data_IF_431802325529
#
_entry.id   IF_431802325529
#
_cell.length_a   1.000
_cell.length_b   1.000
_cell.length_c   1.000
_cell.angle_alpha   90.00
_cell.angle_beta   90.00
_cell.angle_gamma   90.00
#
_symmetry.space_group_name_H-M   'P 1'
#
loop_
_entity.id
_entity.type
_entity.pdbx_description
1 polymer ?
#
# COMPACT_ATOMS: atom_id res chain seq x y z
N UNK A 1 10.14 -7.16 3.53
CA UNK A 1 11.02 -5.95 2.64
C UNK A 1 11.85 -5.16 3.38
N UNK A 2 11.11 -4.13 4.41
CA UNK A 2 11.51 -3.56 5.12
C UNK A 2 12.47 -3.88 6.42
N UNK A 3 13.17 -5.70 6.76
CA UNK A 3 13.57 -6.08 7.17
C UNK A 3 14.61 -6.09 7.11
N UNK A 4 15.06 -6.00 5.22
CA UNK A 4 16.25 -5.69 4.69
C UNK A 4 16.47 -4.99 3.66
N UNK A 5 17.99 -4.21 3.72
CA UNK A 5 18.42 -3.18 2.11
C UNK A 5 19.10 -4.17 1.15
N UNK A 6 19.13 -5.64 1.60
CA UNK A 6 20.13 -6.19 0.56
C UNK A 6 19.10 -6.14 -0.85
N UNK A 7 19.85 -5.86 -2.16
CA UNK A 7 19.04 -5.83 -3.41
C UNK A 7 19.06 -7.29 -3.60
N UNK A 8 20.10 -8.30 -3.44
CA UNK A 8 19.69 -9.46 -3.74
C UNK A 8 18.21 -10.51 -3.13
N UNK A 9 18.11 -10.23 -1.83
CA UNK A 9 17.33 -10.58 -0.81
C UNK A 9 15.89 -10.03 -0.97
N UNK A 10 15.61 -8.70 -1.20
CA UNK A 10 14.78 -7.92 -1.89
C UNK A 10 14.18 -8.35 -3.06
N UNK A 11 15.14 -8.47 -4.27
CA UNK A 11 14.43 -9.28 -5.14
C UNK A 11 14.24 -10.66 -5.16
N UNK A 12 14.81 -11.30 -3.82
CA UNK A 12 14.33 -12.57 -4.11
C UNK A 12 13.32 -12.77 -3.62
N UNK A 13 12.56 -12.09 -2.23
CA UNK A 13 11.54 -11.71 -1.82
C UNK A 13 10.16 -11.38 -2.84
N UNK A 14 10.38 -10.07 -4.08
CA UNK A 14 9.61 -9.72 -5.14
C UNK A 14 9.49 -10.96 -6.01
N UNK A 15 10.16 -11.78 -6.11
CA UNK A 15 10.25 -13.14 -7.01
C UNK A 15 9.13 -13.97 -6.91
N UNK A 16 9.16 -14.44 -5.32
CA UNK A 16 8.41 -15.41 -4.90
C UNK A 16 6.49 -14.34 -4.74
N UNK A 17 6.88 -13.44 -4.36
CA UNK A 17 5.35 -12.54 -4.42
C UNK A 17 4.83 -12.33 -5.44
N UNK A 18 5.55 -12.36 -6.28
CA UNK A 18 5.01 -12.14 -7.56
C UNK A 18 4.53 -13.79 -8.47
N UNK A 19 5.64 -14.72 -8.04
CA UNK A 19 4.84 -16.04 -8.52
C UNK A 19 3.39 -16.27 -7.62
N UNK A 20 3.50 -16.02 -6.16
CA UNK A 20 2.20 -16.19 -5.85
C UNK A 20 0.86 -15.23 -6.02
N UNK A 21 1.58 -14.12 -7.13
CA UNK A 21 0.43 -13.05 -7.00
C UNK A 21 -0.94 -13.58 -8.03
N UNK A 22 -1.03 -14.81 -8.91
CA UNK A 22 -1.41 -15.14 -9.91
C UNK A 22 -2.67 -14.32 -10.81
N UNK A 23 -3.76 -13.99 -10.86
CA UNK A 23 -4.64 -13.19 -11.25
C UNK A 23 -4.32 -11.31 -10.97
N UNK A 24 -3.67 -11.49 -9.89
CA UNK A 24 -3.58 -10.04 -8.69
C UNK A 24 -2.28 -9.24 -9.15
N UNK A 25 -1.75 -10.04 -10.04
CA UNK A 25 0.20 -9.56 -10.47
C UNK A 25 0.19 -7.83 -10.43
N UNK A 26 -1.07 -7.69 -11.63
CA UNK A 26 -0.77 -6.41 -11.71
C UNK A 26 -0.90 -5.04 -10.67
N UNK A 27 -1.55 -5.09 -9.37
CA UNK A 27 -2.12 -4.68 -8.36
C UNK A 27 -1.12 -5.38 -7.68
N UNK A 28 -0.60 -6.05 -7.12
CA UNK A 28 0.38 -6.28 -6.59
C UNK A 28 1.40 -5.44 -6.94
N UNK A 29 2.11 -5.44 -8.18
CA UNK A 29 3.13 -4.71 -8.35
C UNK A 29 2.94 -2.98 -8.18
N UNK A 30 1.73 -2.47 -8.36
CA UNK A 30 1.29 -0.93 -8.32
C UNK A 30 1.19 -0.84 -6.66
N UNK A 31 0.86 -2.04 -5.79
CA UNK A 31 0.78 -1.67 -4.28
C UNK A 31 2.11 -1.93 -3.71
N UNK A 32 2.59 -2.89 -4.38
CA UNK A 32 3.91 -2.48 -3.94
C UNK A 32 5.49 -1.15 -4.12
N UNK A 33 4.58 -0.74 -5.05
CA UNK A 33 5.32 0.77 -5.23
C UNK A 33 4.22 2.02 -4.84
N UNK A 34 3.64 1.44 -3.76
CA UNK A 34 2.36 2.45 -3.09
C UNK A 34 1.82 2.97 -4.10
N UNK A 35 1.40 2.46 -5.32
CA UNK A 35 0.50 3.38 -6.07
C UNK A 35 -1.10 2.34 -6.40
N UNK A 36 -1.74 2.85 -7.02
CA UNK A 36 -3.03 2.54 -7.91
C UNK A 36 -3.19 2.31 -9.14
N UNK A 37 -1.93 3.19 -9.48
CA UNK A 37 -2.09 3.83 -11.24
C UNK A 37 -0.94 3.86 -11.64
N UNK A 38 -0.27 4.36 -12.67
CA UNK A 38 0.55 4.66 -13.54
C UNK A 38 0.56 6.52 -13.08
N UNK A 39 1.99 6.97 -13.36
CA UNK A 39 2.34 8.17 -13.03
C UNK A 39 1.72 9.01 -14.06
N UNK A 40 1.77 8.33 -14.78
CA UNK A 40 1.12 9.56 -16.26
C UNK A 40 -0.76 9.65 -16.13
N UNK A 41 -1.14 9.24 -15.15
CA UNK A 41 -2.91 9.24 -14.95
C UNK A 41 -2.82 10.13 -13.84
N UNK A 42 -1.61 10.43 -13.22
CA UNK A 42 -1.54 11.65 -12.14
C UNK A 42 -2.99 11.44 -11.03
N UNK A 43 -3.44 10.16 -10.93
CA UNK A 43 -3.87 9.67 -9.66
C UNK A 43 -3.33 9.54 -8.69
N UNK A 44 -3.64 10.81 -7.70
CA UNK A 44 -2.87 10.81 -6.22
C UNK A 44 -4.12 10.18 -5.16
N UNK A 45 -3.33 8.87 -4.88
CA UNK A 45 -3.58 8.41 -3.72
C UNK A 45 -3.82 9.45 -2.28
N UNK A 46 -3.36 10.77 -2.15
CA UNK A 46 -2.73 11.47 -1.42
C UNK A 46 -3.97 11.92 -0.38
N UNK A 47 -4.23 11.67 1.15
CA UNK A 47 -4.54 11.83 1.86
C UNK A 47 -3.87 12.32 3.08
N UNK A 48 -4.54 13.99 3.38
CA UNK A 48 -4.11 14.71 4.44
C UNK A 48 -3.53 13.88 5.78
N UNK A 49 -2.73 14.54 6.52
CA UNK A 49 -2.26 13.81 7.78
C UNK A 49 -3.06 13.88 8.57
N UNK A 50 -3.95 15.17 8.72
CA UNK A 50 -4.94 15.58 9.09
C UNK A 50 -5.94 14.35 9.44
N UNK A 51 -6.40 13.79 8.25
CA UNK A 51 -7.68 13.34 8.09
C UNK A 51 -7.06 12.13 8.44
N UNK A 52 -6.23 10.92 8.46
CA UNK A 52 -5.72 10.05 8.66
C UNK A 52 -5.63 10.15 10.55
N UNK A 53 -5.06 11.26 11.40
CA UNK A 53 -5.65 11.77 12.58
C UNK A 53 -6.95 11.69 13.21
N UNK A 54 -7.53 12.28 12.30
CA UNK A 54 -9.20 11.75 12.73
C UNK A 54 -9.75 10.58 12.74
N UNK A 55 -9.14 9.49 11.36
CA UNK A 55 -9.15 8.32 11.40
C UNK A 55 -8.91 7.55 12.73
N UNK A 56 -7.87 7.60 12.92
CA UNK A 56 -6.70 7.34 14.29
C UNK A 56 -7.66 7.74 15.40
N UNK A 57 -8.43 8.76 15.95
CA UNK A 57 -9.04 9.44 16.91
C UNK A 57 -10.28 8.38 16.98
N UNK A 58 -11.19 8.43 15.94
CA UNK A 58 -12.35 8.08 15.83
C UNK A 58 -11.91 5.95 16.33
N UNK A 59 -11.21 5.62 15.60
CA UNK A 59 -10.84 4.21 16.02
C UNK A 59 -10.20 3.68 17.05
N UNK A 60 -9.56 4.92 18.31
CA UNK A 60 -9.03 4.68 19.11
C UNK A 60 -9.77 5.24 20.45
N UNK A 61 -10.69 5.69 20.39
CA UNK A 61 -11.63 6.35 20.66
C UNK A 61 -10.59 7.63 21.67
N UNK A 62 -9.47 7.81 20.88
CA UNK A 62 -8.62 8.92 21.80
C UNK A 62 -8.88 10.37 21.11
N UNK A 63 -8.32 12.06 21.62
CA UNK A 63 -8.70 12.59 20.74
C UNK A 63 -7.36 12.76 20.02
N UNK A 64 -7.59 13.50 18.86
CA UNK A 64 -6.39 13.82 17.95
C UNK A 64 -5.16 14.23 18.86
N UNK A 65 -5.47 14.96 19.60
CA UNK A 65 -3.90 15.20 20.59
C UNK A 65 -2.86 14.10 21.06
N UNK A 66 -4.14 13.04 21.52
CA UNK A 66 -3.12 11.45 21.44
C UNK A 66 -2.57 10.89 21.17
N UNK A 67 -3.33 11.19 19.95
CA UNK A 67 -2.80 10.95 18.56
C UNK A 67 -1.32 11.02 18.33
N UNK A 68 -1.51 12.16 18.03
CA UNK A 68 -0.28 13.12 17.63
C UNK A 68 1.11 13.01 18.64
N UNK A 69 0.67 12.63 20.33
CA UNK A 69 1.38 12.09 21.13
C UNK A 69 2.42 10.59 20.67
N UNK A 70 1.53 10.04 20.14
CA UNK A 70 1.21 8.60 19.91
C UNK A 70 2.42 8.64 18.79
N UNK A 71 2.64 9.86 17.85
CA UNK A 71 3.10 9.63 16.46
C UNK A 71 4.94 10.08 17.31
N UNK A 72 5.13 10.72 18.08
CA UNK A 72 6.26 10.71 18.72
C UNK A 72 7.01 9.81 19.44
N UNK A 73 6.34 9.24 19.89
CA UNK A 73 6.61 7.16 20.43
C UNK A 73 6.93 6.23 19.17
N UNK A 74 5.83 6.60 18.36
CA UNK A 74 5.86 5.20 17.07
C UNK A 74 6.60 5.54 15.87
N UNK A 75 6.88 7.25 15.69
CA UNK A 75 7.76 7.36 14.55
C UNK A 75 7.04 7.58 13.56
N UNK A 76 5.51 7.03 12.98
CA UNK A 76 4.67 7.32 11.59
C UNK A 76 3.68 7.16 12.04
N UNK A 77 2.15 7.59 11.53
CA UNK A 77 1.11 7.25 11.02
C UNK A 77 0.74 6.08 11.00
N UNK A 78 1.60 5.35 10.03
CA UNK A 78 1.19 3.68 10.49
C UNK A 78 2.27 3.10 11.33
N UNK A 79 2.44 3.46 12.21
CA UNK A 79 3.13 2.41 12.96
C UNK A 79 1.80 2.83 13.73
N UNK A 80 1.50 4.19 14.25
CA UNK A 80 0.70 4.66 14.98
C UNK A 80 -1.02 3.91 14.81
N UNK A 81 -1.23 3.91 13.11
CA UNK A 81 -2.17 2.85 13.01
C UNK A 81 -2.50 1.25 13.61
N UNK A 82 -1.19 0.91 13.41
CA UNK A 82 -0.87 -0.67 13.71
C UNK A 82 -1.11 -0.68 15.32
N UNK A 83 -0.92 0.11 16.03
CA UNK A 83 -0.58 -0.51 17.26
C UNK A 83 -2.16 -0.07 17.87
N UNK A 84 -3.07 1.00 16.77
CA UNK A 84 -4.60 1.23 17.31
C UNK A 84 -5.47 -0.10 17.03
N UNK A 85 -4.83 -0.32 15.80
CA UNK A 85 -5.61 -2.06 15.42
C UNK A 85 -5.16 -2.73 16.42
N UNK A 86 -3.57 -3.45 16.84
CA UNK A 86 -3.38 -4.22 17.48
C UNK A 86 -4.68 -4.31 19.38
N UNK A 87 -4.82 -2.83 19.15
CA UNK A 87 -5.92 -2.96 20.43
C UNK A 87 -6.93 -3.19 20.25
N UNK A 88 -7.87 -3.13 19.16
CA UNK A 88 -8.83 -3.24 18.73
C UNK A 88 -9.09 -4.65 18.24
N UNK A 89 -8.13 -5.41 18.36
CA UNK A 89 -8.28 -6.81 17.94
C UNK A 89 -9.37 -8.01 18.22
N UNK A 90 -9.66 -7.39 19.67
CA UNK A 90 -10.80 -7.74 20.58
C UNK A 90 -11.97 -7.80 19.59
N UNK A 91 -12.68 -6.53 19.53
CA UNK A 91 -13.74 -6.37 18.38
C UNK A 91 -14.43 -6.80 17.48
N UNK A 92 -13.47 -7.44 16.76
CA UNK A 92 -13.65 -8.38 15.22
C UNK A 92 -13.96 -9.83 15.41
N UNK A 93 -15.10 -10.69 15.81
CA UNK A 93 -15.40 -12.24 16.14
C UNK A 93 -15.45 -12.59 15.01
N UNK A 94 -15.45 -11.74 13.43
CA UNK A 94 -15.23 -12.31 12.34
C UNK A 94 -14.27 -11.45 11.45
N UNK A 95 -13.54 -11.89 11.01
CA UNK A 95 -12.86 -11.02 9.89
C UNK A 95 -12.92 -11.63 8.44
N UNK A 96 -13.39 -10.70 7.53
CA UNK A 96 -13.66 -11.24 6.08
C UNK A 96 -12.18 -11.12 5.67
N UNK A 97 -11.50 -12.22 5.27
CA UNK A 97 -10.47 -12.12 4.29
C UNK A 97 -10.12 -11.21 3.27
N UNK A 98 -9.04 -9.82 3.72
CA UNK A 98 -9.08 -8.90 2.70
C UNK A 98 -7.87 -9.32 1.79
N UNK A 99 -8.42 -8.97 0.69
CA UNK A 99 -7.91 -9.92 -0.57
C UNK A 99 -7.05 -8.55 -1.18
N UNK A 100 -5.98 -8.92 -2.37
CA UNK A 100 -5.33 -7.61 -2.83
C UNK A 100 -6.71 -6.88 -4.06
N UNK A 101 -7.42 -7.45 -4.35
CA UNK A 101 -8.37 -6.68 -5.20
C UNK A 101 -9.28 -5.79 -4.61
N UNK A 102 -9.65 -6.60 -3.43
CA UNK A 102 -10.41 -5.81 -2.47
C UNK A 102 -9.94 -4.40 -2.26
N UNK A 103 -8.52 -4.19 -1.99
CA UNK A 103 -7.49 -3.25 -1.28
C UNK A 103 -7.06 -2.43 -2.53
N UNK A 104 -7.08 -2.84 -3.58
CA UNK A 104 -6.58 -2.18 -5.02
C UNK A 104 -7.64 -1.30 -4.81
N UNK A 105 -8.86 -2.15 -5.74
CA UNK A 105 -10.40 -1.57 -5.83
C UNK A 105 -11.03 -0.43 -5.09
N UNK A 106 -10.75 -1.00 -4.04
CA UNK A 106 -11.49 0.28 -2.62
C UNK A 106 -10.24 1.91 -2.60
N UNK A 107 -9.07 1.86 -3.04
CA UNK A 107 -8.29 2.80 -2.85
C UNK A 107 -8.27 3.38 -4.33
N UNK A 108 -8.42 2.99 -5.47
CA UNK A 108 -8.78 3.24 -6.39
C UNK A 108 -10.45 4.17 -6.52
N UNK A 109 -11.08 3.80 -6.05
CA UNK A 109 -12.46 4.52 -5.80
C UNK A 109 -12.36 5.71 -4.85
N UNK A 110 -11.27 5.75 -3.93
CA UNK A 110 -11.48 6.53 -3.34
C UNK A 110 -10.72 7.93 -4.20
N UNK A 111 -9.90 7.65 -4.94
CA UNK A 111 -9.26 8.46 -5.79
C UNK A 111 -10.21 9.01 -6.73
N UNK A 112 -10.78 8.28 -7.35
CA UNK A 112 -12.86 9.01 -8.12
C UNK A 112 -13.04 9.86 -7.32
N UNK A 113 -13.55 9.80 -6.08
CA UNK A 113 -14.56 10.60 -5.29
C UNK A 113 -13.79 12.07 -5.40
N UNK A 114 -14.86 13.18 -6.09
CA UNK A 114 -14.03 14.57 -6.12
C UNK A 114 -15.69 15.74 -5.96
N UNK A 115 -15.51 16.64 -5.32
CA UNK A 115 -16.50 17.77 -4.97
C UNK A 115 -17.23 17.52 -3.08
N UNK A 116 -18.21 18.10 -3.31
CA UNK A 116 -18.90 18.39 -2.06
C UNK A 116 -19.09 16.61 -1.54
N UNK A 117 -18.55 16.08 -0.25
CA UNK A 117 -18.49 15.33 0.76
C UNK A 117 -17.35 14.23 0.45
N UNK A 118 -16.49 14.34 -0.93
CA UNK A 118 -16.09 13.46 -1.11
C UNK A 118 -14.45 13.33 0.31
N UNK A 119 -14.44 13.66 0.87
CA UNK A 119 -13.43 13.79 1.85
C UNK A 119 -13.57 13.25 3.37
N UNK A 120 -15.23 12.92 3.48
CA UNK A 120 -15.71 11.95 4.27
C UNK A 120 -16.36 11.23 3.70
N UNK A 121 -16.29 10.42 2.53
CA UNK A 121 -16.26 9.21 1.47
C UNK A 121 -15.17 8.75 1.44
N UNK A 122 -14.13 9.49 1.31
CA UNK A 122 -12.72 8.66 1.46
C UNK A 122 -12.26 8.26 2.55
N UNK A 123 -12.35 9.37 4.02
CA UNK A 123 -12.38 9.01 5.17
C UNK A 123 -13.16 7.12 5.34
N UNK A 124 -14.33 7.54 5.25
CA UNK A 124 -14.70 6.08 5.53
C UNK A 124 -14.04 4.81 4.70
N UNK A 125 -13.74 5.02 3.57
CA UNK A 125 -13.39 3.88 2.70
C UNK A 125 -12.04 3.66 3.32
N UNK A 126 -11.33 4.30 3.79
CA UNK A 126 -9.71 4.26 4.41
C UNK A 126 -9.96 3.64 5.68
N UNK A 127 -11.19 3.84 6.77
CA UNK A 127 -11.46 3.48 8.18
C UNK A 127 -11.93 2.11 7.91
N UNK A 128 -12.82 1.54 6.51
CA UNK A 128 -13.00 0.67 6.36
C UNK A 128 -12.15 -0.72 6.44
N UNK A 129 -10.86 -0.05 5.44
CA UNK A 129 -10.00 -0.99 4.95
C UNK A 129 -9.27 -1.42 6.33
N UNK A 130 -8.67 -0.30 6.72
CA UNK A 130 -8.23 -0.78 8.26
C UNK A 130 -9.02 -1.48 9.62
N UNK A 131 -10.46 -1.48 9.04
CA UNK A 131 -11.08 -2.08 10.14
C UNK A 131 -10.87 -3.76 9.79
N UNK A 132 -10.87 -4.07 8.38
CA UNK A 132 -11.16 -5.25 7.77
C UNK A 132 -9.65 -6.22 8.32
N UNK A 133 -8.63 -5.37 7.64
CA UNK A 133 -7.37 -5.71 7.42
C UNK A 133 -6.78 -5.99 9.13
N UNK A 134 -5.96 -7.04 8.82
CA UNK A 134 -4.82 -6.97 9.94
C UNK A 134 -4.11 -5.39 10.45
N UNK A 135 -3.57 -5.71 11.48
CA UNK A 135 -2.64 -4.40 12.19
C UNK A 135 -1.56 -3.93 10.97
N UNK A 136 -0.84 -5.09 10.27
CA UNK A 136 0.14 -4.94 9.71
C UNK A 136 -0.30 -4.39 7.97
N UNK A 137 -1.96 -4.57 7.76
CA UNK A 137 -2.81 -3.74 6.58
C UNK A 137 -2.81 -2.33 7.08
N UNK A 138 -3.08 -2.19 8.40
CA UNK A 138 -3.76 -1.24 8.62
C UNK A 138 -2.56 0.01 8.54
N UNK A 139 -0.80 -0.65 8.75
CA UNK A 139 0.03 0.46 8.93
C UNK A 139 0.32 0.47 7.32
N UNK A 140 0.52 -0.53 6.24
CA UNK A 140 0.38 -0.25 5.15
C UNK A 140 -0.59 0.42 4.38
N UNK A 141 -2.07 0.15 4.13
CA UNK A 141 -2.93 0.82 4.36
C UNK A 141 -2.90 2.88 4.10
N UNK A 142 -2.40 3.11 5.79
CA UNK A 142 -1.70 4.49 6.04
C UNK A 142 -0.72 5.12 5.13
N UNK A 143 0.36 4.42 5.58
CA UNK A 143 0.92 4.59 4.43
C UNK A 143 1.28 4.86 2.99
N UNK A 144 0.57 3.60 2.52
CA UNK A 144 0.16 4.01 0.66
C UNK A 144 -0.42 5.56 0.67
N UNK A 145 -1.84 5.64 1.92
CA UNK A 145 -2.34 6.88 1.65
C UNK A 145 -2.46 8.09 1.84
N UNK A 146 -1.27 8.03 2.34
CA UNK A 146 -0.06 9.27 2.81
C UNK A 146 0.65 9.51 1.53
N UNK A 147 1.22 8.85 0.55
CA UNK A 147 2.01 8.68 -0.65
C UNK A 147 3.96 8.50 0.46
N UNK A 148 3.67 7.56 1.41
CA UNK A 148 5.14 7.81 2.51
C UNK A 148 5.40 6.07 2.77
N UNK A 149 4.95 5.62 1.43
CA UNK A 149 5.20 4.06 1.43
C UNK A 149 6.77 4.15 0.95
N UNK A 150 7.60 3.41 2.20
CA UNK A 150 9.08 3.09 1.49
C UNK A 150 9.57 2.02 2.21
N UNK A 151 9.17 1.12 0.99
CA UNK A 151 10.01 0.00 1.18
C UNK A 151 11.52 -0.63 0.81
N UNK A 152 11.90 0.86 0.13
CA UNK A 152 13.52 0.83 -0.19
C UNK A 152 13.81 0.02 -1.53
N UNK A 153 12.46 -0.04 -2.02
CA UNK A 153 12.78 -0.90 -3.67
C UNK A 153 12.39 0.11 -5.07
N UNK A 154 13.50 -0.23 -5.49
CA UNK A 154 13.89 0.48 -6.62
C UNK A 154 12.90 -0.21 -7.67
N UNK A 155 12.40 0.48 -8.46
CA UNK A 155 12.11 0.04 -9.98
C UNK A 155 12.65 -0.83 -10.54
N UNK A 156 13.57 -0.99 -10.76
CA UNK A 156 14.81 -1.69 -10.93
C UNK A 156 15.08 -3.17 -10.50
N UNK A 157 14.93 -3.01 -8.89
CA UNK A 157 14.88 -4.52 -8.40
C UNK A 157 13.17 -4.97 -8.48
N UNK A 158 12.19 -4.68 -8.50
CA UNK A 158 10.61 -4.91 -9.09
C UNK A 158 11.27 -5.59 -10.35
N UNK A 159 11.28 -4.88 -11.41
CA UNK A 159 11.33 -5.10 -12.68
C UNK A 159 12.18 -6.73 -12.65
N UNK A 160 13.46 -6.69 -11.90
CA UNK A 160 14.59 -8.19 -11.59
C UNK A 160 13.70 -9.07 -11.00
N UNK A 161 12.80 -8.69 -10.43
CA UNK A 161 12.05 -10.07 -9.61
C UNK A 161 10.60 -10.25 -10.40
N UNK A 162 10.38 -9.24 -11.41
CA UNK A 162 9.46 -9.91 -12.24
C UNK A 162 10.27 -10.67 -13.67
N UNK A 163 11.63 -10.37 -13.97
CA UNK A 163 12.02 -11.52 -14.76
C UNK A 163 12.71 -12.56 -14.09
N UNK A 164 12.82 -12.69 -12.54
CA UNK A 164 12.98 -14.12 -11.64
C UNK A 164 11.83 -14.60 -11.56
N UNK A 165 11.01 -14.02 -11.43
CA UNK A 165 9.36 -14.40 -11.04
C UNK A 165 8.57 -15.46 -12.10
N UNK A 166 8.88 -15.00 -13.85
CA UNK A 166 8.70 -16.06 -15.01
C UNK A 166 9.90 -16.39 -15.34
N UNK A 167 10.93 -16.14 -15.60
CA UNK A 167 12.53 -16.88 -15.61
C UNK A 167 12.35 -16.22 -17.51
N UNK A 168 12.44 -14.88 -17.01
CA UNK A 168 12.73 -14.08 -18.56
C UNK A 168 13.67 -13.34 -18.43
N UNK A 169 15.13 -13.97 -18.23
CA UNK A 169 16.32 -13.90 -18.10
C UNK A 169 16.95 -13.49 -19.71
N UNK A 170 16.30 -14.24 -20.78
CA UNK A 170 16.60 -14.15 -22.26
C UNK A 170 16.25 -12.34 -22.64
N UNK A 171 15.17 -12.39 -21.79
CA UNK A 171 14.58 -11.55 -22.34
C UNK A 171 14.34 -9.79 -21.54
N UNK A 172 15.44 -10.06 -20.43
CA UNK A 172 15.44 -8.82 -19.47
C UNK A 172 15.88 -7.39 -19.73
N UNK A 173 16.88 -7.99 -21.35
CA UNK A 173 17.04 -6.46 -21.88
C UNK A 173 15.77 -5.90 -22.81
N UNK A 174 15.16 -6.67 -23.47
CA UNK A 174 13.95 -6.28 -23.76
C UNK A 174 13.36 -5.39 -23.51
N UNK A 175 13.07 -6.08 -21.93
CA UNK A 175 12.09 -5.98 -20.94
C UNK A 175 12.25 -4.63 -20.19
N UNK A 176 13.83 -4.30 -19.96
CA UNK A 176 14.69 -3.00 -19.22
C UNK A 176 14.35 -1.96 -20.78
N UNK A 177 14.30 -2.18 -22.05
CA UNK A 177 14.42 -1.08 -23.09
C UNK A 177 12.61 -0.67 -23.10
N UNK A 178 11.90 -1.94 -22.67
CA UNK A 178 10.20 -2.12 -22.86
C UNK A 178 10.44 -0.48 -21.58
N UNK A 179 10.48 -0.57 -20.60
CA UNK A 179 9.97 0.25 -19.17
C UNK A 179 10.79 1.76 -19.47
N UNK A 180 11.82 1.65 -19.91
CA UNK A 180 12.81 2.94 -20.62
C UNK A 180 11.64 3.32 -21.45
N UNK A 181 10.68 3.17 -22.58
CA UNK A 181 9.95 3.69 -22.96
C UNK A 181 8.55 3.93 -22.70
N UNK A 182 7.84 2.89 -21.50
CA UNK A 182 7.02 3.02 -21.36
C UNK A 182 7.19 2.92 -19.54
N UNK A 183 7.49 3.37 -18.37
CA UNK A 183 7.89 3.95 -17.55
C UNK A 183 6.60 3.09 -16.52
N UNK A 184 5.72 2.08 -16.47
CA UNK A 184 4.82 1.04 -16.35
C UNK A 184 4.88 -0.22 -15.70
N UNK A 185 5.73 -0.30 -14.12
CA UNK A 185 5.53 -1.72 -14.07
C UNK A 185 4.70 -2.64 -14.05
N UNK A 186 3.02 -2.02 -13.97
CA UNK A 186 2.27 -3.07 -14.24
C UNK A 186 2.00 -3.06 -15.44
N UNK A 187 1.81 -2.44 -16.66
CA UNK A 187 1.95 -2.71 -17.86
C UNK A 187 2.59 -4.05 -18.21
N UNK A 188 3.74 -4.01 -17.48
CA UNK A 188 4.64 -5.42 -17.54
C UNK A 188 4.42 -6.37 -17.16
N UNK A 189 3.57 -5.94 -16.14
CA UNK A 189 3.20 -7.79 -15.42
C UNK A 189 2.00 -8.33 -15.46
#
# INVERSE_FOLDING_TARGET
MTETSKRLELRSILSELFKESGDDLKEVVYLVQGKIAPDVEGKEIGIADKTIIEILSELSGKSENEVIKLIVKNGDLGNVARSIREMNKQQLLYQEEVTVNHVFYSLLLKTQKKGAGSSNAKKEILKSLMLLGSPDDAKYLVRISLGKLRLGVADSTILSGLVDAFDLANLSKEIESFYNFNPDLGEIS
#
